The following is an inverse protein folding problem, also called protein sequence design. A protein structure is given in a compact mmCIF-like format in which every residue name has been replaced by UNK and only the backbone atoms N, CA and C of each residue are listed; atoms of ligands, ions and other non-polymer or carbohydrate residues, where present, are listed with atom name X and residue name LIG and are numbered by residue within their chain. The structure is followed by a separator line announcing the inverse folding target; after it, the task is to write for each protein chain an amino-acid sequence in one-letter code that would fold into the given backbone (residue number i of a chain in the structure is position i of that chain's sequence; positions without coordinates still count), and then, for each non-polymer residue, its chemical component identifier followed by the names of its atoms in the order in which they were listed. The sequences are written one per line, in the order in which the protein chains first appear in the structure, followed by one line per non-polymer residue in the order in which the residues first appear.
data_IF_727915131334
#
_entry.id   IF_727915131334
#
_cell.length_a   1.000
_cell.length_b   1.000
_cell.length_c   1.000
_cell.angle_alpha   90.00
_cell.angle_beta   90.00
_cell.angle_gamma   90.00
#
_symmetry.space_group_name_H-M   'P 1'
#
loop_
_entity.id
_entity.type
_entity.pdbx_description
1 polymer ?
#
# COMPACT_ATOMS: atom_id res chain seq x y z
N UNK A 1 -1.90 10.93 -27.35
CA UNK A 1 -0.41 11.11 -28.13
C UNK A 1 0.62 11.33 -26.83
N UNK A 2 1.19 10.66 -26.00
CA UNK A 2 2.15 11.06 -25.49
C UNK A 2 3.53 11.65 -25.98
N UNK A 3 4.26 11.28 -27.26
CA UNK A 3 5.07 11.61 -28.02
C UNK A 3 4.78 13.14 -28.28
N UNK A 4 3.48 13.46 -29.11
CA UNK A 4 3.46 14.74 -29.03
C UNK A 4 2.91 15.95 -27.96
N UNK A 5 3.06 14.95 -26.91
CA UNK A 5 2.33 16.01 -25.67
C UNK A 5 0.73 16.49 -25.36
N UNK A 6 -0.17 15.84 -26.39
CA UNK A 6 -1.63 15.86 -27.28
C UNK A 6 -2.59 14.74 -26.52
N UNK A 7 -3.48 15.13 -25.95
CA UNK A 7 -4.53 14.24 -25.60
C UNK A 7 -4.75 14.46 -24.21
N UNK A 8 -6.07 14.20 -23.65
CA UNK A 8 -6.35 14.18 -22.29
C UNK A 8 -5.78 12.94 -21.52
N UNK A 9 -6.27 12.03 -22.18
CA UNK A 9 -6.34 10.38 -21.66
C UNK A 9 -4.77 9.94 -21.45
N UNK A 10 -4.19 9.54 -20.29
CA UNK A 10 -2.57 9.06 -20.70
C UNK A 10 -2.51 7.66 -20.18
N UNK A 11 -3.05 7.39 -19.31
CA UNK A 11 -2.99 6.02 -18.90
C UNK A 11 -4.28 5.38 -18.00
N UNK A 12 -4.79 3.94 -18.46
CA UNK A 12 -5.67 3.18 -17.42
C UNK A 12 -5.10 2.58 -16.58
N UNK A 13 -4.97 2.53 -15.20
CA UNK A 13 -4.54 1.59 -14.64
C UNK A 13 -5.98 0.74 -14.03
N UNK A 14 -5.79 -0.58 -14.23
CA UNK A 14 -6.61 -1.74 -13.38
C UNK A 14 -6.11 -2.18 -12.18
N UNK A 15 -6.86 -2.23 -11.09
CA UNK A 15 -6.14 -3.13 -10.23
C UNK A 15 -7.52 -4.03 -9.78
N UNK A 16 -7.30 -5.35 -9.57
CA UNK A 16 -8.52 -6.13 -9.10
C UNK A 16 -7.91 -7.35 -7.44
N UNK A 17 -8.57 -6.91 -6.96
CA UNK A 17 -8.63 -7.65 -5.63
C UNK A 17 -8.35 -9.08 -6.20
N UNK A 18 -7.32 -9.91 -5.65
CA UNK A 18 -6.99 -11.30 -5.70
C UNK A 18 -8.71 -12.23 -5.25
N UNK A 19 -8.99 -11.81 -3.98
CA UNK A 19 -9.74 -12.68 -3.00
C UNK A 19 -10.76 -12.14 -3.43
N UNK A 20 -11.26 -10.79 -2.60
CA UNK A 20 -12.66 -9.79 -3.03
C UNK A 20 -12.81 -10.16 -4.35
N UNK A 21 -12.50 -10.03 -5.74
CA UNK A 21 -12.67 -9.71 -6.93
C UNK A 21 -13.10 -8.53 -7.22
N UNK A 22 -12.90 -7.54 -6.33
CA UNK A 22 -13.37 -5.86 -6.08
C UNK A 22 -12.09 -5.20 -7.50
N UNK A 23 -12.90 -4.40 -8.12
CA UNK A 23 -12.28 -4.10 -9.76
C UNK A 23 -12.61 -2.70 -9.38
N UNK A 24 -11.20 -1.59 -9.24
CA UNK A 24 -10.98 -0.26 -9.52
C UNK A 24 -10.27 0.13 -10.57
N UNK A 25 -11.04 1.22 -11.54
CA UNK A 25 -10.07 1.41 -12.54
C UNK A 25 -9.73 2.66 -12.32
N UNK A 26 -8.37 3.04 -12.66
CA UNK A 26 -7.64 4.71 -12.26
C UNK A 26 -8.01 5.49 -13.94
N UNK A 27 -7.88 6.66 -14.11
CA UNK A 27 -8.13 7.03 -15.17
C UNK A 27 -7.06 7.99 -14.85
N UNK A 28 -5.58 8.13 -15.68
CA UNK A 28 -4.76 9.11 -15.40
C UNK A 28 -5.29 10.25 -16.76
N UNK A 29 -5.38 11.58 -16.49
CA UNK A 29 -5.43 12.36 -17.20
C UNK A 29 -4.31 13.59 -16.97
N UNK A 30 -4.14 14.04 -17.72
CA UNK A 30 -3.03 15.10 -17.87
C UNK A 30 -3.93 16.86 -17.53
N UNK A 31 -5.12 16.72 -17.31
CA UNK A 31 -5.67 17.78 -16.91
C UNK A 31 -7.00 17.40 -16.00
N UNK A 32 -7.28 18.61 -15.05
CA UNK A 32 -8.15 17.88 -14.00
C UNK A 32 -9.78 17.89 -14.02
N UNK A 33 -9.96 18.38 -15.76
CA UNK A 33 -11.07 18.44 -16.31
C UNK A 33 -11.39 17.51 -17.12
N UNK A 34 -12.46 16.73 -16.87
CA UNK A 34 -12.50 15.08 -16.97
C UNK A 34 -13.94 15.06 -18.19
N UNK A 35 -14.16 16.17 -19.53
CA UNK A 35 -15.21 16.20 -19.93
C UNK A 35 -16.38 15.08 -20.05
N UNK A 36 -17.63 15.17 -20.16
CA UNK A 36 -18.41 13.94 -20.18
C UNK A 36 -17.97 13.14 -19.25
N UNK A 37 -17.29 13.09 -18.15
CA UNK A 37 -17.19 12.00 -16.95
C UNK A 37 -17.92 11.32 -16.51
N UNK A 38 -19.23 11.74 -16.17
CA UNK A 38 -20.95 11.18 -15.23
C UNK A 38 -21.35 10.55 -16.72
N UNK A 39 -20.95 10.64 -18.44
CA UNK A 39 -21.67 9.62 -19.35
C UNK A 39 -20.76 8.63 -19.28
N UNK A 40 -19.08 8.81 -19.38
CA UNK A 40 -17.96 8.46 -19.92
C UNK A 40 -18.57 6.53 -18.60
N UNK A 41 -18.52 7.32 -17.48
CA UNK A 41 -18.59 6.27 -16.19
C UNK A 41 -19.96 5.28 -16.47
N UNK A 42 -20.91 5.93 -16.83
CA UNK A 42 -22.23 5.01 -16.94
C UNK A 42 -22.16 4.10 -18.42
N UNK A 43 -21.33 4.84 -18.87
CA UNK A 43 -21.27 3.62 -20.21
C UNK A 43 -20.33 2.44 -20.21
N UNK A 44 -19.09 2.80 -19.52
CA UNK A 44 -18.19 1.82 -18.23
C UNK A 44 -18.80 1.11 -17.86
N UNK A 45 -19.39 1.17 -16.91
CA UNK A 45 -20.14 0.27 -15.73
C UNK A 45 -21.30 -0.56 -16.45
N UNK A 46 -21.98 0.06 -17.37
CA UNK A 46 -23.11 -0.54 -18.07
C UNK A 46 -21.99 -1.88 -19.42
N UNK A 47 -21.20 -1.58 -19.89
CA UNK A 47 -20.48 -1.85 -20.83
C UNK A 47 -19.72 -3.48 -19.99
N UNK A 48 -19.16 -3.22 -19.04
CA UNK A 48 -18.50 -3.85 -17.93
C UNK A 48 -19.49 -5.14 -17.02
N UNK A 49 -20.95 -4.56 -17.38
CA UNK A 49 -21.86 -5.15 -16.41
C UNK A 49 -22.27 -6.34 -17.62
N UNK A 50 -21.98 -6.03 -19.06
CA UNK A 50 -22.34 -7.03 -20.46
C UNK A 50 -21.57 -7.61 -19.71
N UNK A 51 -20.22 -7.84 -19.77
CA UNK A 51 -19.44 -8.33 -19.69
C UNK A 51 -19.08 -9.89 -18.77
N UNK A 52 -19.87 -9.67 -17.66
CA UNK A 52 -20.13 -10.11 -16.41
C UNK A 52 -18.47 -9.14 -15.14
N UNK A 53 -18.22 -8.44 -15.42
CA UNK A 53 -16.70 -7.56 -14.25
C UNK A 53 -18.10 -6.29 -13.71
N UNK A 54 -18.20 -6.57 -12.06
CA UNK A 54 -18.46 -5.81 -11.62
C UNK A 54 -17.55 -4.53 -11.11
N UNK A 55 -17.16 -3.48 -11.78
CA UNK A 55 -16.13 -2.55 -11.49
C UNK A 55 -16.79 -1.67 -9.99
N UNK A 56 -16.20 -1.29 -9.32
CA UNK A 56 -16.00 -1.36 -7.32
C UNK A 56 -15.90 -0.01 -7.57
N UNK A 57 -14.99 0.76 -8.18
CA UNK A 57 -14.87 2.17 -8.16
C UNK A 57 -13.97 2.18 -9.12
N UNK A 58 -14.00 3.94 -9.32
CA UNK A 58 -13.45 4.41 -10.74
C UNK A 58 -12.74 6.06 -10.03
N UNK A 59 -11.80 5.83 -10.58
CA UNK A 59 -10.74 7.31 -9.91
C UNK A 59 -10.01 7.43 -10.66
N UNK A 60 -10.34 9.11 -10.98
CA UNK A 60 -9.80 10.26 -12.16
C UNK A 60 -8.36 10.29 -11.34
N UNK A 61 -6.99 10.33 -11.57
CA UNK A 61 -5.64 10.77 -11.33
C UNK A 61 -4.89 11.38 -12.29
N UNK A 62 -4.67 13.07 -11.85
CA UNK A 62 -4.53 13.79 -12.72
C UNK A 62 -2.59 13.88 -12.58
N UNK A 63 -2.09 13.48 -13.65
CA UNK A 63 -0.55 14.02 -13.95
C UNK A 63 -0.52 14.47 -15.21
N UNK A 64 -0.08 15.51 -15.25
CA UNK A 64 0.83 16.10 -16.49
C UNK A 64 2.11 16.22 -16.85
N UNK A 65 3.46 15.86 -15.68
CA UNK A 65 4.16 15.02 -15.83
C UNK A 65 4.51 14.35 -16.90
N UNK A 66 6.06 15.23 -17.68
CA UNK A 66 6.46 14.29 -18.38
C UNK A 66 7.50 13.47 -17.84
N UNK A 67 7.19 12.31 -17.16
CA UNK A 67 7.90 11.69 -16.45
C UNK A 67 7.40 10.34 -16.56
N UNK A 68 8.49 8.85 -16.26
CA UNK A 68 8.34 7.74 -16.06
C UNK A 68 7.40 7.41 -14.88
N UNK A 69 6.78 8.13 -14.08
CA UNK A 69 6.21 8.05 -12.97
C UNK A 69 4.25 8.02 -13.86
N UNK A 70 4.01 6.98 -13.11
CA UNK A 70 2.15 7.03 -13.95
C UNK A 70 1.45 7.83 -13.16
N UNK A 71 0.98 7.97 -11.79
CA UNK A 71 -0.03 8.46 -11.22
C UNK A 71 0.88 9.89 -10.85
N UNK A 72 -0.08 10.79 -10.49
CA UNK A 72 0.09 12.20 -10.08
C UNK A 72 -0.40 12.29 -8.91
N UNK A 73 -0.32 13.61 -7.46
CA UNK A 73 -0.70 13.57 -6.79
C UNK A 73 -2.20 14.23 -6.62
N UNK A 74 -2.95 14.71 -7.72
CA UNK A 74 -4.35 14.75 -7.31
C UNK A 74 -5.49 13.37 -7.93
N UNK A 75 -6.23 13.36 -6.70
CA UNK A 75 -7.08 12.51 -7.12
C UNK A 75 -9.07 13.01 -7.10
N UNK A 76 -9.53 11.90 -7.90
CA UNK A 76 -10.84 12.76 -7.78
C UNK A 76 -11.36 11.43 -8.32
N UNK A 77 -12.57 10.76 -6.69
CA UNK A 77 -13.16 9.90 -6.75
C UNK A 77 -14.65 10.27 -8.22
N UNK A 78 -14.70 9.26 -8.82
CA UNK A 78 -15.33 9.23 -10.11
C UNK A 78 -17.21 8.25 -9.71
N UNK A 79 -16.71 7.21 -9.11
CA UNK A 79 -17.30 6.08 -8.56
C UNK A 79 -16.91 5.60 -7.66
N UNK A 80 -18.12 4.90 -6.73
CA UNK A 80 -17.80 4.39 -5.39
C UNK A 80 -17.04 5.00 -4.78
N UNK A 81 -16.31 4.30 -3.87
CA UNK A 81 -15.33 4.70 -2.25
C UNK A 81 -14.25 5.38 -2.85
N UNK A 82 -13.41 4.92 -3.59
CA UNK A 82 -12.35 5.67 -4.29
C UNK A 82 -11.05 3.97 -3.53
N UNK A 83 -11.47 3.27 -3.20
CA UNK A 83 -10.76 1.95 -3.60
C UNK A 83 -11.07 1.29 -3.08
N UNK A 84 -10.42 -0.14 -3.09
CA UNK A 84 -10.83 -1.64 -3.13
C UNK A 84 -10.47 -2.61 -1.55
N UNK A 85 -11.02 -3.30 -1.80
CA UNK A 85 -11.15 -4.32 -0.57
C UNK A 85 -10.08 -5.62 -0.74
N UNK A 86 -8.95 -6.32 -0.45
CA UNK A 86 -8.66 -7.34 -0.36
C UNK A 86 -8.17 -7.47 0.67
N UNK A 87 -8.05 -9.33 0.26
CA UNK A 87 -7.72 -10.00 1.80
C UNK A 87 -5.92 -10.85 1.46
N UNK A 88 -5.27 -10.57 2.47
CA UNK A 88 -3.79 -11.42 2.61
C UNK A 88 -3.40 -11.36 3.64
N UNK A 89 -3.43 -12.82 4.31
CA UNK A 89 -2.62 -13.61 5.70
C UNK A 89 -3.69 -13.02 6.59
N UNK A 90 -5.16 -13.57 6.11
CA UNK A 90 -6.40 -13.34 6.78
C UNK A 90 -6.43 -12.17 7.37
N UNK A 91 -6.39 -11.27 6.72
CA UNK A 91 -6.67 -9.97 7.07
C UNK A 91 -7.11 -8.85 5.78
N UNK A 92 -7.61 -8.33 5.96
CA UNK A 92 -8.35 -7.21 4.88
C UNK A 92 -7.93 -5.83 4.46
N UNK A 93 -7.70 -5.92 3.89
CA UNK A 93 -6.88 -4.39 3.09
C UNK A 93 -7.25 -3.25 2.35
N UNK A 94 -7.49 -2.27 2.68
CA UNK A 94 -8.34 -1.05 1.51
C UNK A 94 -6.46 -0.58 0.60
N UNK A 95 -7.05 -0.55 -0.77
CA UNK A 95 -6.19 -0.47 -1.57
C UNK A 95 -6.45 0.53 -2.34
N UNK A 96 -5.52 2.26 -2.06
CA UNK A 96 -6.25 3.20 -2.58
C UNK A 96 -5.68 3.03 -4.29
N UNK A 97 -5.51 3.61 -5.17
CA UNK A 97 -4.85 4.05 -6.23
C UNK A 97 -3.21 3.77 -6.32
N UNK A 98 -2.72 4.51 -5.05
CA UNK A 98 -1.47 4.77 -5.04
C UNK A 98 -1.23 3.26 -4.37
N UNK A 99 -1.43 2.84 -3.54
CA UNK A 99 -0.67 2.08 -2.16
C UNK A 99 -0.49 1.08 -2.94
N UNK A 100 0.87 0.49 -2.56
CA UNK A 100 1.93 -0.56 -2.81
C UNK A 100 0.98 -1.74 -2.29
N UNK A 101 1.21 -2.60 -3.06
CA UNK A 101 0.49 -4.48 -2.62
C UNK A 101 1.41 -4.94 -3.52
N UNK A 102 1.69 -6.17 -2.97
CA UNK A 102 1.98 -7.43 -3.78
C UNK A 102 1.37 -8.09 -4.63
N UNK A 103 1.68 -7.75 -5.93
CA UNK A 103 0.98 -8.17 -7.09
C UNK A 103 0.65 -10.04 -7.13
N UNK A 104 1.74 -11.10 -6.47
CA UNK A 104 1.87 -12.15 -6.66
C UNK A 104 1.23 -13.19 -4.82
N UNK A 105 -0.22 -12.37 -5.01
CA UNK A 105 -0.60 -12.89 -3.58
C UNK A 105 -0.21 -14.11 -3.19
N UNK A 106 -0.49 -15.29 -3.70
CA UNK A 106 -0.11 -16.46 -3.61
C UNK A 106 1.60 -16.79 -2.67
N UNK A 107 2.43 -16.47 -3.46
CA UNK A 107 3.84 -15.94 -3.59
C UNK A 107 4.16 -14.92 -1.86
N UNK A 108 2.95 -14.48 -1.65
CA UNK A 108 3.28 -13.24 -1.02
C UNK A 108 3.00 -13.85 0.38
N UNK A 109 1.77 -14.56 0.67
CA UNK A 109 1.39 -15.11 1.70
C UNK A 109 2.12 -16.44 2.52
N UNK A 110 2.82 -16.90 0.80
CA UNK A 110 4.30 -17.61 2.10
C UNK A 110 5.34 -17.15 2.09
N UNK A 111 5.30 -16.06 1.53
CA UNK A 111 6.54 -15.28 1.76
C UNK A 111 6.21 -14.81 3.55
N UNK A 112 5.41 -14.29 3.96
CA UNK A 112 5.20 -13.06 5.04
C UNK A 112 4.49 -14.64 6.06
N UNK A 113 4.16 -15.49 5.46
CA UNK A 113 4.30 -16.96 6.95
C UNK A 113 5.79 -17.08 6.72
N UNK A 114 6.45 -17.92 6.11
CA UNK A 114 8.22 -17.66 6.18
C UNK A 114 8.46 -16.91 7.38
N UNK A 115 8.49 -15.40 7.06
CA UNK A 115 9.07 -14.46 8.06
C UNK A 115 8.65 -14.50 9.59
N UNK A 116 7.30 -14.67 9.59
CA UNK A 116 6.44 -14.65 10.75
C UNK A 116 6.99 -15.95 11.26
N UNK A 117 7.50 -17.04 10.68
CA UNK A 117 7.71 -17.99 11.57
C UNK A 117 9.00 -18.37 11.90
N UNK A 118 10.25 -17.69 10.68
CA UNK A 118 11.68 -17.19 11.37
C UNK A 118 11.97 -16.11 12.24
N UNK A 119 10.95 -15.30 12.58
CA UNK A 119 11.17 -14.42 14.10
C UNK A 119 10.14 -14.86 14.78
N UNK A 120 10.11 -16.26 15.19
CA UNK A 120 9.81 -17.03 16.28
C UNK A 120 8.99 -15.68 17.55
N UNK A 121 8.12 -15.54 17.05
CA UNK A 121 7.41 -14.90 17.47
C UNK A 121 6.26 -15.42 18.90
N UNK A 122 6.32 -14.71 20.24
CA UNK A 122 5.94 -15.45 21.32
C UNK A 122 4.79 -14.45 21.64
N UNK A 123 4.54 -14.11 21.75
CA UNK A 123 3.26 -12.64 22.14
C UNK A 123 4.37 -11.32 23.02
N UNK A 124 5.65 -11.61 23.11
CA UNK A 124 6.09 -10.64 24.16
C UNK A 124 7.35 -9.64 23.53
N UNK A 125 7.66 -10.26 22.25
CA UNK A 125 8.33 -9.34 21.38
C UNK A 125 7.73 -7.58 20.59
N UNK A 126 8.20 -7.23 20.30
CA UNK A 126 8.28 -5.86 19.84
C UNK A 126 8.74 -5.56 18.70
N UNK A 127 7.94 -5.85 17.51
CA UNK A 127 8.48 -5.75 16.17
C UNK A 127 8.61 -4.56 15.38
N UNK A 128 9.54 -4.37 14.76
CA UNK A 128 9.62 -2.87 14.07
C UNK A 128 9.65 -3.82 12.67
N UNK A 129 8.03 -2.98 11.59
CA UNK A 129 7.93 -2.93 10.57
C UNK A 129 8.56 -2.04 9.74
N UNK A 130 10.19 -1.78 9.09
CA UNK A 130 10.37 -0.80 8.59
C UNK A 130 10.36 -0.67 6.99
N UNK A 131 9.72 0.34 6.66
CA UNK A 131 9.20 0.22 5.32
C UNK A 131 7.75 -0.13 5.18
N UNK A 132 6.82 -0.17 6.09
CA UNK A 132 5.57 -0.71 6.06
C UNK A 132 4.81 -0.68 5.07
N UNK A 133 4.60 0.70 4.28
CA UNK A 133 3.79 0.57 3.57
C UNK A 133 2.21 0.95 4.06
N UNK A 134 1.39 -0.12 3.27
CA UNK A 134 -0.09 -0.15 4.16
C UNK A 134 0.03 -1.23 5.64
N UNK A 135 0.87 -1.39 5.83
CA UNK A 135 1.00 -2.49 6.92
C UNK A 135 1.12 -3.88 6.97
N UNK A 136 0.93 -4.55 5.67
CA UNK A 136 0.91 -5.16 5.41
C UNK A 136 1.83 -6.89 6.06
N UNK A 137 2.76 -6.59 6.17
CA UNK A 137 3.66 -7.51 7.12
C UNK A 137 3.52 -7.56 8.31
N UNK A 138 3.25 -5.80 9.04
CA UNK A 138 3.70 -6.06 10.01
C UNK A 138 2.02 -6.17 11.22
N UNK A 139 0.90 -5.83 10.09
CA UNK A 139 -0.33 -6.40 10.86
C UNK A 139 -0.19 -8.12 10.18
N UNK A 140 0.13 -8.73 9.58
CA UNK A 140 0.38 -10.18 9.65
C UNK A 140 1.43 -10.68 11.26
N UNK A 141 2.08 -10.03 11.21
CA UNK A 141 2.94 -10.67 12.42
C UNK A 141 2.58 -9.91 13.79
N UNK A 142 1.11 -8.82 14.03
CA UNK A 142 0.52 -8.34 15.19
C UNK A 142 0.13 -9.63 16.17
N UNK A 143 -0.40 -10.50 15.08
CA UNK A 143 -1.34 -11.69 15.83
C UNK A 143 -0.42 -12.45 17.20
N UNK A 144 1.25 -12.28 16.83
CA UNK A 144 1.77 -12.93 17.22
C UNK A 144 2.83 -12.51 18.29
N UNK A 145 2.91 -11.23 17.67
CA UNK A 145 4.26 -9.42 18.69
C UNK A 145 2.94 -9.24 20.09
N UNK A 146 3.70 -8.83 20.90
CA UNK A 146 3.76 -7.94 21.72
C UNK A 146 3.03 -6.19 21.42
N UNK A 147 3.40 -6.23 20.56
CA UNK A 147 3.62 -4.46 20.13
C UNK A 147 4.26 -4.24 18.46
N UNK A 148 3.11 -4.12 17.31
CA UNK A 148 4.00 -3.56 16.06
C UNK A 148 4.46 -2.14 15.67
N UNK A 149 5.54 -1.71 15.10
CA UNK A 149 5.74 -0.39 14.57
C UNK A 149 6.02 -0.55 13.39
N UNK A 150 5.12 0.26 12.33
CA UNK A 150 5.88 0.21 11.31
C UNK A 150 6.28 1.69 11.01
N UNK A 151 7.16 1.68 10.07
CA UNK A 151 7.56 3.21 9.71
C UNK A 151 7.63 3.31 8.16
N UNK A 152 7.23 4.13 7.58
CA UNK A 152 6.64 4.71 6.42
C UNK A 152 7.05 6.03 5.96
N UNK A 153 8.01 6.53 5.09
CA UNK A 153 8.07 7.64 4.46
C UNK A 153 6.60 8.32 4.21
N UNK A 154 5.85 7.68 2.79
CA UNK A 154 4.82 8.31 2.90
C UNK A 154 3.66 8.22 3.66
N UNK A 155 3.23 9.54 3.96
CA UNK A 155 1.97 9.53 4.72
C UNK A 155 0.81 9.35 4.72
N UNK A 156 0.48 8.92 3.09
CA UNK A 156 -0.62 8.40 2.55
C UNK A 156 -0.79 6.69 3.23
N UNK A 157 0.22 6.13 2.97
CA UNK A 157 0.47 4.59 3.23
C UNK A 157 0.14 4.34 4.77
N UNK A 158 0.85 5.37 5.29
CA UNK A 158 0.57 5.36 6.84
C UNK A 158 -0.54 5.32 7.27
N UNK A 159 -1.24 6.56 6.64
CA UNK A 159 -2.51 6.47 6.94
C UNK A 159 -3.50 5.30 6.37
N UNK A 160 -3.18 4.64 5.52
CA UNK A 160 -3.94 3.61 5.14
C UNK A 160 -3.52 2.13 5.74
N UNK A 161 -2.41 2.22 6.56
CA UNK A 161 -2.03 1.37 7.37
C UNK A 161 -2.46 1.70 8.78
N UNK A 162 -2.66 2.86 8.90
CA UNK A 162 -3.56 3.45 10.45
C UNK A 162 -5.22 2.46 10.21
N UNK A 163 -5.57 2.82 9.33
CA UNK A 163 -7.35 2.47 8.46
C UNK A 163 -7.72 1.00 8.89
N UNK A 164 -6.06 0.31 7.98
CA UNK A 164 -5.96 -1.47 7.92
C UNK A 164 -5.98 -2.17 9.21
N UNK A 165 -4.94 -1.19 9.95
CA UNK A 165 -4.89 -1.81 11.53
C UNK A 165 -6.18 -1.56 12.26
N UNK A 166 -7.23 -0.67 12.67
CA UNK A 166 -8.29 -0.25 12.52
C UNK A 166 -9.43 -1.12 11.97
N UNK A 167 -9.16 -1.73 10.96
CA UNK A 167 -10.44 -2.38 9.80
C UNK A 167 -10.38 -3.36 10.26
N UNK A 168 -9.29 -4.43 11.08
CA UNK A 168 -8.81 -5.34 11.08
C UNK A 168 -8.48 -5.72 12.74
N UNK A 169 -9.31 -4.77 13.40
CA UNK A 169 -9.35 -4.76 15.12
C UNK A 169 -7.65 -4.83 15.93
N UNK A 170 -6.66 -4.83 15.34
CA UNK A 170 -5.33 -4.79 15.84
C UNK A 170 -5.15 -3.32 16.22
N UNK A 171 -5.52 -3.60 17.68
CA UNK A 171 -4.77 -2.67 18.62
C UNK A 171 -3.45 -2.56 19.03
N UNK A 172 -2.51 -3.17 18.85
CA UNK A 172 -1.02 -3.01 19.34
C UNK A 172 -0.36 -2.83 18.15
N UNK A 173 -0.51 -2.26 17.15
CA UNK A 173 0.05 -1.83 16.19
C UNK A 173 0.05 -0.24 15.81
N UNK A 174 1.54 0.34 16.10
CA UNK A 174 1.73 1.77 15.07
C UNK A 174 2.08 2.21 14.51
N UNK A 175 2.01 3.19 13.55
CA UNK A 175 2.63 3.45 12.61
C UNK A 175 2.97 5.13 12.42
N UNK A 176 4.21 5.41 11.97
CA UNK A 176 4.86 6.78 11.98
C UNK A 176 4.99 6.92 10.00
N UNK A 177 5.28 8.52 10.03
CA UNK A 177 5.70 8.86 8.98
C UNK A 177 6.71 9.29 8.99
N UNK A 178 8.09 9.02 8.74
CA UNK A 178 9.06 9.39 8.76
C UNK A 178 10.00 8.06 8.14
N UNK A 179 11.28 8.99 7.56
CA UNK A 179 12.14 8.11 7.09
C UNK A 179 12.89 6.87 8.22
N UNK A 180 12.63 5.85 7.66
CA UNK A 180 12.94 4.57 8.58
C UNK A 180 14.97 4.55 9.26
N UNK A 181 15.36 4.65 8.18
CA UNK A 181 16.88 5.22 8.99
C UNK A 181 16.94 6.22 10.03
N UNK A 182 16.23 6.78 9.65
CA UNK A 182 16.25 8.51 10.81
C UNK A 182 15.49 8.00 11.84
N UNK A 183 13.94 7.34 11.54
CA UNK A 183 13.44 6.85 12.99
C UNK A 183 14.39 5.69 13.80
N UNK A 184 14.58 5.02 12.95
CA UNK A 184 15.83 3.89 14.16
C UNK A 184 16.49 4.53 15.08
N UNK A 185 17.74 5.41 14.05
CA UNK A 185 18.62 5.85 14.90
C UNK A 185 17.85 7.00 16.13
N UNK A 186 17.12 7.35 15.96
CA UNK A 186 16.33 8.20 16.79
C UNK A 186 15.77 7.53 17.69
N UNK A 187 15.09 6.64 18.06
CA UNK A 187 14.69 5.55 18.85
C UNK A 187 16.10 4.94 19.34
N UNK A 188 16.73 4.36 18.79
CA UNK A 188 17.74 3.79 19.48
C UNK A 188 18.46 4.57 20.33
N UNK A 189 18.79 5.86 20.04
CA UNK A 189 19.47 7.14 20.64
C UNK A 189 18.63 7.04 21.87
N UNK A 190 17.25 7.20 21.81
CA UNK A 190 15.82 6.96 22.75
C UNK A 190 16.34 6.37 24.03
N UNK A 191 16.65 4.95 23.34
CA UNK A 191 16.72 3.61 24.21
C UNK A 191 16.06 3.06 23.99
N UNK A 192 15.16 2.81 22.45
CA UNK A 192 13.99 1.85 22.65
C UNK A 192 14.63 1.30 21.63
N UNK A 193 14.04 -0.54 21.41
CA UNK A 193 14.51 -1.94 21.20
C UNK A 193 13.16 -2.46 20.54
N UNK A 194 13.72 -3.03 19.47
CA UNK A 194 12.78 -3.80 18.75
C UNK A 194 13.54 -5.22 18.99
N UNK A 195 12.64 -6.36 19.60
CA UNK A 195 13.33 -7.27 19.28
C UNK A 195 13.56 -8.28 17.89
N UNK A 196 12.20 -7.91 16.93
CA UNK A 196 12.27 -8.77 15.73
C UNK A 196 12.25 -6.96 14.56
N UNK A 197 12.99 -7.11 13.57
CA UNK A 197 13.08 -6.48 12.73
C UNK A 197 12.63 -6.80 11.35
N UNK A 198 11.23 -6.61 10.60
CA UNK A 198 11.34 -6.62 9.32
C UNK A 198 11.29 -5.40 8.38
N UNK A 199 12.27 -6.14 7.41
CA UNK A 199 12.86 -5.21 6.38
C UNK A 199 12.55 -5.31 4.95
N UNK A 200 11.51 -4.54 4.33
CA UNK A 200 11.14 -4.60 2.95
C UNK A 200 11.83 -3.12 1.67
N UNK A 201 12.67 -2.96 2.13
CA UNK A 201 13.10 -1.98 1.30
C UNK A 201 12.82 -1.57 -0.06
N UNK A 202 13.11 0.18 -0.78
CA UNK A 202 12.84 0.03 -2.15
C UNK A 202 14.34 -0.56 -2.50
N UNK A 203 14.05 -0.94 -3.99
CA UNK A 203 15.20 -1.13 -5.04
C UNK A 203 16.57 -0.75 -4.94
N UNK A 204 16.15 0.79 -4.28
CA UNK A 204 17.45 1.59 -4.22
C UNK A 204 18.34 0.87 -2.58
N UNK A 205 17.65 -0.09 -1.96
CA UNK A 205 18.22 -0.47 -0.83
C UNK A 205 18.37 0.45 0.08
N UNK A 206 18.69 0.17 1.46
CA UNK A 206 18.71 0.71 2.82
C UNK A 206 19.92 1.16 3.12
N UNK A 207 19.87 2.59 3.54
CA UNK A 207 21.49 3.05 4.04
C UNK A 207 22.68 2.44 4.83
N UNK A 208 23.52 2.61 4.79
CA UNK A 208 25.08 1.71 5.24
C UNK A 208 24.54 1.79 7.12
N UNK A 209 23.37 2.57 7.55
CA UNK A 209 23.56 2.71 8.94
C UNK A 209 22.71 1.07 9.44
N UNK A 210 21.45 0.52 8.21
CA UNK A 210 21.18 -0.30 8.90
C UNK A 210 21.52 -1.67 8.61
N UNK A 211 22.69 -1.62 7.63
CA UNK A 211 23.38 -2.84 7.46
C UNK A 211 24.77 -3.21 8.66
N UNK A 212 24.77 -2.10 9.54
CA UNK A 212 26.67 -2.46 10.28
C UNK A 212 25.41 -2.39 11.56
N UNK A 213 24.24 -2.35 12.14
CA UNK A 213 23.53 -2.83 13.05
C UNK A 213 23.84 -4.31 13.33
N UNK A 214 24.52 -4.52 14.60
CA UNK A 214 24.99 -5.99 14.78
C UNK A 214 23.57 -6.64 14.54
N UNK A 215 23.35 -8.03 13.97
CA UNK A 215 22.38 -8.87 14.15
C UNK A 215 22.53 -9.00 15.86
N UNK A 216 21.62 -9.35 16.18
CA UNK A 216 21.09 -9.99 17.26
C UNK A 216 21.05 -11.65 17.18
N UNK A 217 22.14 -11.93 17.86
CA UNK A 217 22.34 -13.73 17.25
C UNK A 217 21.10 -14.36 18.39
#
# INVERSE_FOLDING_TARGET
NEDKGTGLLRHCLLRRGVMTGQVMVVLVTAQPVLPGAKNFVKALLTEAGKQGVAITTIVQNVNDRKTSVVLGDMEKVLYGKGFILDELCGKTYALSPRSFYQINHTQTEVLYGLAVDAAHLTGKEVVLDAYCGIGTIGLTAADHAKQVVGVEVNREAVHDAIGNAKHNGVKNARFFAADATRWIGEAAAAGERADVIFMDPPREGSTCLLYTSPSPR
#
